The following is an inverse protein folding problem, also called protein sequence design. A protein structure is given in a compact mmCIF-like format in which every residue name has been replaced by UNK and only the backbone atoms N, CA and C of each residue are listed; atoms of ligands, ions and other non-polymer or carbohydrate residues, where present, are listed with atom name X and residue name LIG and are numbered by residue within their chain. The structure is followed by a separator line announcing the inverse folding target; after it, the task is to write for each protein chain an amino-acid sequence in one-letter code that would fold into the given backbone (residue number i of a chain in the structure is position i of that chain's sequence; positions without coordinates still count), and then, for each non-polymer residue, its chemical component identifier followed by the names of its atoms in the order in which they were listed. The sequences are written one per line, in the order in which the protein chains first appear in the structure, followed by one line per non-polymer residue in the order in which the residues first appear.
data_IF_992299659593
#
_entry.id   IF_992299659593
#
_cell.length_a   1.000
_cell.length_b   1.000
_cell.length_c   1.000
_cell.angle_alpha   90.00
_cell.angle_beta   90.00
_cell.angle_gamma   90.00
#
_symmetry.space_group_name_H-M   'P 1'
#
loop_
_entity.id
_entity.type
_entity.pdbx_description
1 polymer ?
#
# COMPACT_ATOMS: atom_id res chain seq x y z
N UNK A 1 -21.57 6.08 18.67
CA UNK A 1 -20.60 5.36 18.68
C UNK A 1 -19.36 6.09 18.01
N UNK A 2 -18.76 7.22 18.92
CA UNK A 2 -17.28 8.08 18.13
C UNK A 2 -16.78 6.69 17.76
N UNK A 3 -16.30 7.29 16.08
CA UNK A 3 -16.09 6.89 14.82
C UNK A 3 -14.38 6.66 15.07
N UNK A 4 -14.26 7.86 15.98
CA UNK A 4 -13.01 8.77 15.77
C UNK A 4 -11.71 8.27 16.65
N UNK A 5 -11.97 7.30 17.62
CA UNK A 5 -10.31 6.31 18.26
C UNK A 5 -11.13 5.03 18.37
N UNK A 6 -10.30 4.25 18.21
CA UNK A 6 -9.81 2.72 18.44
C UNK A 6 -9.92 2.39 19.55
N UNK A 7 -11.20 1.54 20.27
CA UNK A 7 -10.82 1.30 21.65
C UNK A 7 -10.07 0.40 21.83
N UNK A 8 -9.44 0.00 23.27
CA UNK A 8 -8.64 -0.68 23.87
C UNK A 8 -8.93 -2.18 23.28
N UNK A 9 -10.09 -2.62 23.49
CA UNK A 9 -10.53 -3.98 22.92
C UNK A 9 -10.16 -4.26 21.49
N UNK A 10 -11.21 -3.27 20.27
CA UNK A 10 -10.47 -3.43 19.43
C UNK A 10 -9.28 -3.16 19.01
N UNK A 11 -8.55 -2.24 19.24
CA UNK A 11 -6.92 -2.27 19.36
C UNK A 11 -6.23 -3.71 19.74
N UNK A 12 -6.14 -4.11 20.71
CA UNK A 12 -6.04 -5.52 21.17
C UNK A 12 -6.57 -6.98 20.32
N UNK A 13 -7.75 -6.54 20.08
CA UNK A 13 -7.65 -7.89 18.51
C UNK A 13 -7.58 -7.63 17.59
N UNK A 14 -7.42 -6.18 17.30
CA UNK A 14 -6.18 -6.10 15.52
C UNK A 14 -4.71 -6.44 15.79
N UNK A 15 -4.28 -5.79 17.56
CA UNK A 15 -2.80 -6.67 17.15
C UNK A 15 -2.59 -8.39 17.34
N UNK A 16 -3.62 -9.08 18.24
CA UNK A 16 -4.04 -10.41 18.21
C UNK A 16 -3.91 -10.98 16.57
N UNK A 17 -4.75 -10.61 15.85
CA UNK A 17 -5.26 -10.93 14.76
C UNK A 17 -3.55 -10.82 13.57
N UNK A 18 -3.54 -9.53 13.62
CA UNK A 18 -2.14 -9.25 12.92
C UNK A 18 -0.87 -9.70 13.13
N UNK A 19 -0.41 -9.81 14.54
CA UNK A 19 0.50 -10.54 14.57
C UNK A 19 0.96 -11.92 15.11
N UNK A 20 -0.46 -12.59 15.07
CA UNK A 20 -0.03 -13.71 16.01
C UNK A 20 0.58 -13.93 16.92
N UNK A 21 0.85 -13.13 17.96
CA UNK A 21 1.70 -13.20 19.23
C UNK A 21 2.14 -14.70 19.37
N UNK A 22 2.95 -14.77 19.44
CA UNK A 22 3.46 -15.84 19.62
C UNK A 22 4.44 -16.04 21.08
N UNK A 23 4.79 -17.39 21.77
CA UNK A 23 5.49 -17.14 22.94
C UNK A 23 6.90 -16.07 23.03
N UNK A 24 7.79 -16.21 21.94
CA UNK A 24 8.87 -15.51 21.64
C UNK A 24 8.75 -13.95 21.64
N UNK A 25 7.37 -13.57 21.37
CA UNK A 25 7.68 -12.01 20.92
C UNK A 25 7.27 -11.55 22.57
N UNK A 26 8.44 -10.67 22.80
CA UNK A 26 8.38 -9.73 24.16
C UNK A 26 8.43 -8.66 24.11
N UNK A 27 8.62 -7.72 23.02
CA UNK A 27 8.75 -6.16 22.66
C UNK A 27 8.13 -5.97 21.64
N UNK A 28 7.10 -4.76 21.83
CA UNK A 28 5.95 -4.28 21.11
C UNK A 28 6.43 -3.06 20.85
N UNK A 29 7.78 -2.42 20.14
CA UNK A 29 7.97 -0.65 19.73
C UNK A 29 7.33 -0.43 18.56
N UNK A 30 7.09 1.00 19.07
CA UNK A 30 6.53 2.00 18.33
C UNK A 30 7.27 3.01 18.06
N UNK A 31 7.60 3.03 16.55
CA UNK A 31 8.65 4.40 16.15
C UNK A 31 7.89 5.16 15.48
N UNK A 32 7.68 6.44 15.73
CA UNK A 32 6.66 7.86 14.93
C UNK A 32 8.36 8.57 15.17
N UNK A 33 8.13 9.49 13.56
CA UNK A 33 8.75 10.92 13.02
C UNK A 33 8.54 11.89 13.77
N UNK A 34 9.08 12.85 13.89
CA UNK A 34 8.68 14.33 14.08
C UNK A 34 9.01 15.25 12.80
N UNK A 35 8.04 16.40 13.01
CA UNK A 35 8.59 17.90 12.15
C UNK A 35 10.23 18.66 12.09
N UNK A 36 10.35 19.05 11.15
CA UNK A 36 11.85 19.83 11.81
C UNK A 36 11.60 20.77 10.54
N UNK A 37 13.03 21.80 10.72
CA UNK A 37 12.49 23.18 9.96
C UNK A 37 12.19 23.30 8.46
N UNK A 38 12.85 21.77 7.54
CA UNK A 38 12.58 21.58 6.53
C UNK A 38 11.12 20.86 5.98
N UNK A 39 10.52 20.19 6.82
CA UNK A 39 9.22 19.95 6.84
C UNK A 39 8.50 20.12 7.69
N UNK A 40 8.01 21.42 8.01
CA UNK A 40 6.89 21.73 8.90
C UNK A 40 5.26 20.88 9.19
N UNK A 41 5.41 20.85 10.70
CA UNK A 41 4.10 20.12 10.69
C UNK A 41 2.58 20.42 9.99
N UNK A 42 1.61 19.39 10.04
CA UNK A 42 0.65 19.81 9.71
C UNK A 42 -0.11 19.24 10.82
N UNK A 43 -1.93 19.40 10.75
CA UNK A 43 -2.80 18.93 11.13
C UNK A 43 -3.26 17.44 11.65
N UNK A 44 -2.73 16.69 10.52
CA UNK A 44 -3.12 15.57 10.67
C UNK A 44 -1.70 14.64 10.47
N UNK A 45 -0.60 14.87 10.62
CA UNK A 45 0.81 15.07 11.22
C UNK A 45 0.78 14.84 12.91
N UNK A 46 0.23 15.89 13.51
CA UNK A 46 -0.20 16.21 14.96
C UNK A 46 -0.92 15.06 15.13
N UNK A 47 -1.91 14.75 14.56
CA UNK A 47 -3.16 13.99 14.88
C UNK A 47 -2.54 12.17 14.75
N UNK A 48 -1.54 12.07 13.66
CA UNK A 48 -1.39 10.98 14.08
C UNK A 48 -0.04 10.63 14.84
N UNK A 49 0.36 11.67 15.36
CA UNK A 49 1.50 11.71 16.78
C UNK A 49 0.85 11.26 17.66
N UNK A 50 -0.35 11.68 18.04
CA UNK A 50 -1.39 11.59 19.25
C UNK A 50 -2.07 10.20 18.74
N UNK A 51 -2.22 9.87 18.06
CA UNK A 51 -3.43 7.93 17.61
C UNK A 51 -1.80 7.42 18.10
N UNK A 52 -0.63 7.61 17.70
CA UNK A 52 0.41 6.61 17.91
C UNK A 52 0.88 6.70 19.40
N UNK A 53 0.84 7.44 20.13
CA UNK A 53 0.34 7.93 21.72
C UNK A 53 -0.60 6.95 22.30
N UNK A 54 -1.93 7.32 21.86
CA UNK A 54 -3.13 6.92 22.58
C UNK A 54 -2.61 5.35 22.43
N UNK A 55 -2.37 4.81 20.95
CA UNK A 55 -2.43 2.88 20.63
C UNK A 55 -1.40 2.46 21.83
N UNK A 56 -0.21 3.24 21.80
CA UNK A 56 0.53 2.64 22.51
C UNK A 56 0.48 2.63 24.23
N UNK A 57 0.09 3.77 24.53
CA UNK A 57 -0.91 3.82 26.17
C UNK A 57 -1.77 2.76 26.56
N UNK A 58 -2.44 2.64 25.10
CA UNK A 58 -4.01 1.25 25.60
C UNK A 58 -3.00 0.03 24.76
N UNK A 59 -1.95 0.08 24.29
CA UNK A 59 -1.26 -1.56 24.04
C UNK A 59 -0.53 -1.91 25.06
N UNK A 60 0.57 -0.89 26.00
CA UNK A 60 0.48 -0.82 27.45
C UNK A 60 -0.17 -1.60 28.76
N UNK A 61 -1.67 -1.26 28.03
CA UNK A 61 -2.37 -1.67 29.29
C UNK A 61 -2.88 -3.13 29.15
N UNK A 62 -2.84 -3.54 28.25
CA UNK A 62 -3.19 -4.89 27.87
C UNK A 62 -1.93 -5.37 27.44
N UNK A 63 -0.63 -5.81 27.23
CA UNK A 63 0.41 -6.07 27.16
C UNK A 63 0.48 -7.79 27.91
N UNK A 64 0.38 -7.52 29.46
CA UNK A 64 0.35 -9.09 29.69
C UNK A 64 -0.57 -9.94 29.68
N UNK A 65 -1.57 -9.39 28.84
CA UNK A 65 -2.82 -10.22 28.32
C UNK A 65 -2.54 -11.09 26.82
N UNK A 66 -1.70 -10.47 26.26
CA UNK A 66 -1.07 -10.72 24.61
C UNK A 66 0.17 -11.05 24.96
N UNK A 67 1.06 -11.32 26.28
CA UNK A 67 2.24 -12.11 27.04
C UNK A 67 3.14 -11.30 26.19
N UNK A 68 3.23 -9.77 25.79
CA UNK A 68 4.56 -9.35 26.06
C UNK A 68 5.12 -8.85 27.32
N UNK A 69 6.33 -8.50 27.68
CA UNK A 69 7.09 -8.27 28.41
C UNK A 69 6.81 -6.31 28.87
N UNK A 70 7.25 -5.60 27.24
CA UNK A 70 7.52 -4.32 27.20
C UNK A 70 6.56 -4.11 25.84
N UNK A 71 6.03 -2.66 26.24
CA UNK A 71 5.56 -2.26 25.03
C UNK A 71 6.26 -0.69 25.15
N UNK A 72 6.98 -0.33 23.79
CA UNK A 72 7.90 1.08 24.32
C UNK A 72 7.70 2.22 22.92
N UNK A 73 7.98 2.98 23.08
CA UNK A 73 7.76 4.09 21.69
C UNK A 73 8.95 5.07 21.91
N UNK A 74 9.25 4.94 20.19
CA UNK A 74 10.50 6.14 20.23
C UNK A 74 10.47 6.92 19.23
N UNK A 75 10.70 8.26 19.73
CA UNK A 75 10.52 9.71 18.37
C UNK A 75 11.88 9.18 17.79
N UNK A 76 11.88 10.08 16.42
CA UNK A 76 13.04 10.29 15.46
C UNK A 76 12.84 11.33 14.42
N UNK A 77 13.61 12.73 14.22
CA UNK A 77 13.69 13.28 13.17
C UNK A 77 13.34 12.53 11.68
N UNK A 78 12.54 13.46 10.75
CA UNK A 78 11.80 12.99 9.64
C UNK A 78 12.77 12.83 8.93
N UNK A 79 13.22 11.97 7.97
CA UNK A 79 13.96 11.76 7.14
C UNK A 79 13.54 12.38 5.84
N UNK A 80 13.17 13.34 5.57
CA UNK A 80 12.95 14.19 4.18
C UNK A 80 12.55 13.30 3.15
N UNK A 81 12.43 12.38 3.00
CA UNK A 81 11.42 11.80 2.22
C UNK A 81 10.98 10.53 2.39
N UNK A 82 10.14 9.88 2.07
CA UNK A 82 9.74 8.49 1.93
C UNK A 82 10.91 7.62 1.26
N UNK A 83 10.58 6.21 2.36
CA UNK A 83 11.66 5.26 2.25
C UNK A 83 13.26 5.19 2.43
N UNK A 84 13.50 6.99 2.84
CA UNK A 84 14.83 6.93 2.75
C UNK A 84 14.88 6.04 4.48
N UNK A 85 16.56 6.47 4.73
CA UNK A 85 17.23 5.67 5.81
C UNK A 85 16.67 5.88 7.09
N UNK A 86 16.21 5.22 7.97
CA UNK A 86 15.87 5.87 9.42
C UNK A 86 17.32 6.32 9.88
N UNK A 87 16.98 7.30 11.31
CA UNK A 87 18.73 7.92 11.80
C UNK A 87 18.79 6.79 12.57
N UNK A 88 19.94 6.75 12.73
CA UNK A 88 21.02 6.19 13.94
C UNK A 88 20.87 5.91 15.19
N UNK A 89 19.45 7.11 15.82
CA UNK A 89 19.72 7.61 17.08
C UNK A 89 18.18 7.86 16.97
N UNK A 90 16.94 7.12 18.28
CA UNK A 90 15.43 7.50 18.54
C UNK A 90 15.95 8.17 19.96
N UNK A 91 14.50 9.07 20.58
CA UNK A 91 14.51 9.32 21.86
C UNK A 91 13.17 9.29 22.21
N UNK A 92 13.53 8.51 23.64
CA UNK A 92 12.53 7.68 24.36
C UNK A 92 12.12 9.52 25.29
N UNK A 93 10.81 9.86 24.87
CA UNK A 93 10.59 11.69 25.35
C UNK A 93 8.95 11.14 25.92
N UNK A 94 9.42 11.95 27.27
CA UNK A 94 8.33 12.68 28.21
C UNK A 94 7.34 13.50 27.92
N UNK A 95 5.81 13.40 27.77
CA UNK A 95 4.67 14.77 27.34
C UNK A 95 4.38 14.39 26.40
N UNK A 96 3.88 15.89 25.87
CA UNK A 96 2.48 15.65 24.66
C UNK A 96 3.10 15.44 23.64
N UNK A 97 2.80 14.31 22.65
CA UNK A 97 3.53 14.55 21.45
C UNK A 97 3.14 15.52 20.70
N UNK A 98 2.28 16.10 20.51
CA UNK A 98 1.94 17.42 19.89
C UNK A 98 2.55 18.32 19.76
N UNK A 99 3.97 18.10 20.48
CA UNK A 99 4.84 19.24 21.00
C UNK A 99 5.97 18.74 20.50
N UNK A 100 5.76 18.08 19.88
CA UNK A 100 7.39 17.02 19.74
C UNK A 100 7.52 17.48 18.15
N UNK A 101 9.15 17.80 18.37
CA UNK A 101 9.79 18.92 17.01
C UNK A 101 11.11 17.89 16.73
N UNK A 102 12.01 17.70 15.94
CA UNK A 102 13.27 17.51 15.90
C UNK A 102 13.82 18.02 17.09
N UNK A 103 13.69 19.70 17.38
CA UNK A 103 14.15 20.12 18.16
C UNK A 103 14.04 20.01 19.30
N UNK A 104 12.82 19.74 20.12
CA UNK A 104 11.98 19.26 21.38
C UNK A 104 12.60 17.82 21.74
N UNK A 105 12.46 17.09 20.89
CA UNK A 105 13.13 15.28 21.22
C UNK A 105 14.32 15.74 21.41
N UNK A 106 15.49 16.39 20.81
CA UNK A 106 16.84 16.30 20.97
C UNK A 106 17.31 16.99 22.21
N UNK A 107 16.50 18.13 23.00
CA UNK A 107 16.81 18.71 23.65
C UNK A 107 15.83 18.50 25.23
N UNK A 108 15.13 17.84 24.96
CA UNK A 108 14.25 16.86 26.20
C UNK A 108 14.25 15.22 26.17
N UNK A 109 14.44 14.31 24.99
CA UNK A 109 14.59 13.04 25.30
C UNK A 109 15.83 12.65 25.70
N UNK A 110 15.50 11.62 25.96
CA UNK A 110 16.67 10.41 25.97
C UNK A 110 17.45 9.92 24.65
N UNK A 111 18.17 10.14 24.52
CA UNK A 111 18.85 9.50 22.86
C UNK A 111 19.23 8.14 23.25
N UNK A 112 18.77 6.89 22.45
CA UNK A 112 19.47 5.54 22.27
C UNK A 112 19.53 5.33 21.04
N UNK A 113 20.61 4.83 20.48
CA UNK A 113 21.05 4.03 19.30
C UNK A 113 19.94 3.46 18.30
N UNK A 114 19.43 3.62 17.59
CA UNK A 114 18.62 3.09 16.71
C UNK A 114 18.85 1.41 16.88
N UNK A 115 20.15 1.09 16.63
CA UNK A 115 20.57 -0.25 16.73
C UNK A 115 20.22 -1.36 17.57
N UNK A 116 20.54 -0.13 19.36
CA UNK A 116 19.93 -0.60 20.36
C UNK A 116 18.33 -1.43 20.72
N UNK A 117 17.49 -0.43 19.98
CA UNK A 117 16.14 -0.06 20.10
C UNK A 117 15.98 -1.78 19.08
N UNK A 118 16.68 -1.72 17.83
CA UNK A 118 15.99 -2.83 16.89
C UNK A 118 16.54 -3.61 17.56
N UNK A 119 17.75 -3.91 18.34
CA UNK A 119 17.97 -5.44 18.62
C UNK A 119 17.49 -5.90 19.61
N UNK A 120 16.22 -5.24 20.56
CA UNK A 120 15.26 -5.55 21.59
C UNK A 120 14.05 -5.68 21.00
N UNK A 121 13.89 -5.78 19.74
CA UNK A 121 12.13 -5.49 19.47
C UNK A 121 11.94 -6.78 18.47
N UNK A 122 10.84 -6.83 19.07
CA UNK A 122 10.24 -8.52 18.66
C UNK A 122 9.12 -7.92 17.32
N UNK A 123 8.39 -7.12 17.87
CA UNK A 123 7.33 -6.71 16.58
C UNK A 123 7.40 -4.87 16.68
N UNK A 124 7.27 -4.17 15.46
CA UNK A 124 7.48 -2.83 14.88
C UNK A 124 6.07 -2.46 14.69
N UNK A 125 5.31 -1.42 14.79
CA UNK A 125 4.48 -0.52 14.80
C UNK A 125 5.01 0.73 14.48
N UNK A 126 5.09 1.37 13.34
CA UNK A 126 5.71 2.43 12.52
C UNK A 126 4.64 3.91 11.80
N UNK A 127 4.05 4.28 12.34
CA UNK A 127 2.65 5.66 12.29
C UNK A 127 3.31 6.70 11.64
N UNK A 128 3.89 6.73 10.72
CA UNK A 128 5.02 8.00 10.30
C UNK A 128 4.35 8.55 9.07
N UNK A 129 4.92 10.14 9.24
CA UNK A 129 4.41 10.91 8.04
C UNK A 129 4.91 10.42 6.70
N UNK A 130 6.53 9.93 6.65
CA UNK A 130 7.09 9.90 5.54
C UNK A 130 7.40 8.19 5.62
N UNK A 131 7.32 7.51 4.52
CA UNK A 131 7.14 5.67 4.53
C UNK A 131 8.49 5.11 5.17
N UNK A 132 8.15 4.72 6.16
CA UNK A 132 9.40 3.73 7.39
C UNK A 132 9.14 2.65 6.62
N UNK A 133 8.52 1.70 5.73
CA UNK A 133 8.27 1.02 5.03
C UNK A 133 9.59 -0.38 4.43
N UNK A 134 10.08 0.04 3.50
CA UNK A 134 11.38 0.06 2.64
C UNK A 134 13.16 -0.25 3.96
N UNK A 135 13.15 1.06 4.41
CA UNK A 135 14.26 0.49 6.03
C UNK A 135 13.61 -0.67 6.63
N UNK A 136 12.42 -0.66 7.56
CA UNK A 136 12.10 -1.25 8.35
C UNK A 136 11.66 -3.03 7.53
N UNK A 137 11.75 -2.71 6.36
CA UNK A 137 12.01 -4.19 5.69
C UNK A 137 13.31 -4.57 5.95
N UNK A 138 14.43 -3.96 5.42
CA UNK A 138 15.34 -3.79 5.64
C UNK A 138 16.33 -4.55 7.27
N UNK A 139 15.71 -3.53 7.87
CA UNK A 139 16.17 -3.80 9.31
C UNK A 139 15.66 -5.02 9.62
N UNK A 140 14.42 -5.24 9.76
CA UNK A 140 13.58 -6.28 10.00
C UNK A 140 14.46 -7.48 9.69
N UNK A 141 15.42 -7.90 8.42
CA UNK A 141 16.29 -8.98 8.21
C UNK A 141 17.47 -8.99 8.85
N UNK A 142 17.97 -7.86 9.53
CA UNK A 142 19.47 -8.12 10.33
C UNK A 142 18.66 -8.02 11.60
N UNK A 143 17.67 -7.12 12.35
CA UNK A 143 17.42 -7.28 13.77
C UNK A 143 16.50 -8.62 13.78
N UNK A 144 15.56 -9.50 12.92
CA UNK A 144 14.97 -10.26 13.26
C UNK A 144 13.75 -9.96 14.10
N UNK A 145 12.94 -9.09 13.59
CA UNK A 145 11.68 -8.73 13.80
C UNK A 145 10.87 -8.59 12.59
N UNK A 146 9.89 -8.73 12.97
CA UNK A 146 8.32 -8.32 12.25
C UNK A 146 7.61 -7.37 12.84
N UNK A 147 6.17 -6.68 11.42
CA UNK A 147 6.11 -5.39 12.16
C UNK A 147 4.92 -5.00 10.59
N UNK A 148 4.27 -3.77 11.25
CA UNK A 148 3.59 -2.80 10.25
C UNK A 148 3.88 -1.34 10.09
N UNK A 149 4.20 -0.45 9.49
CA UNK A 149 3.94 0.76 8.64
C UNK A 149 2.80 1.25 8.61
N UNK A 150 2.94 2.53 8.88
CA UNK A 150 1.24 3.14 8.71
C UNK A 150 1.60 4.92 8.13
N UNK A 151 2.11 4.20 7.06
CA UNK A 151 2.64 6.02 5.99
C UNK A 151 1.81 6.85 5.55
N UNK A 152 1.70 8.32 6.35
CA UNK A 152 0.77 9.24 5.91
C UNK A 152 -0.24 9.10 6.75
N UNK A 153 -0.57 8.08 7.66
CA UNK A 153 -2.56 7.54 7.86
C UNK A 153 -3.03 8.62 8.69
N UNK A 154 -3.98 8.54 8.55
CA UNK A 154 -5.06 10.08 8.68
C UNK A 154 -6.36 9.83 9.34
N UNK A 155 -7.06 10.13 10.62
CA UNK A 155 -8.06 9.27 11.58
C UNK A 155 -9.20 9.34 10.28
N UNK A 156 -9.54 9.22 9.25
CA UNK A 156 -10.13 8.67 8.18
C UNK A 156 -9.70 7.65 7.73
N UNK A 157 -9.24 7.23 7.92
CA UNK A 157 -8.50 5.77 7.93
C UNK A 157 -9.06 4.79 8.88
N UNK A 158 -9.07 5.21 10.08
CA UNK A 158 -9.57 4.48 11.53
C UNK A 158 -10.56 3.09 11.12
N UNK A 159 -11.28 3.52 10.14
CA UNK A 159 -12.45 2.38 10.27
C UNK A 159 -11.84 1.50 9.43
N UNK A 160 -10.94 1.14 8.67
CA UNK A 160 -9.91 0.37 8.22
C UNK A 160 -9.07 -0.47 9.07
N UNK A 161 -9.05 -0.39 10.23
CA UNK A 161 -8.18 -0.75 11.02
C UNK A 161 -9.24 -1.72 12.58
N UNK A 162 -10.99 -1.62 11.99
CA UNK A 162 -11.83 -2.12 13.08
C UNK A 162 -12.13 -3.04 12.16
N UNK A 163 -12.15 -3.71 10.91
CA UNK A 163 -12.19 -4.45 9.99
C UNK A 163 -11.85 -5.68 10.33
N UNK A 164 -12.25 -7.04 10.17
CA UNK A 164 -12.19 -8.52 10.68
C UNK A 164 -10.74 -8.77 10.00
N UNK A 165 -9.85 -8.44 9.71
CA UNK A 165 -8.85 -8.67 9.19
C UNK A 165 -8.63 -10.50 8.77
N UNK A 166 -9.28 -11.41 10.10
CA UNK A 166 -9.64 -12.79 9.03
C UNK A 166 -10.72 -13.02 8.27
N UNK A 167 -11.49 -12.53 8.02
CA UNK A 167 -11.87 -12.22 7.10
C UNK A 167 -11.42 -11.30 5.72
N UNK A 168 -10.97 -10.21 6.00
CA UNK A 168 -10.44 -9.32 4.80
C UNK A 168 -9.22 -10.35 3.97
N UNK A 169 -7.72 -11.17 5.01
CA UNK A 169 -7.58 -11.93 4.66
C UNK A 169 -8.09 -13.54 3.97
N UNK A 170 -8.77 -13.80 4.23
CA UNK A 170 -9.74 -15.44 3.57
C UNK A 170 -10.03 -14.69 2.14
N UNK A 171 -10.74 -12.98 2.26
CA UNK A 171 -11.08 -12.86 0.80
C UNK A 171 -9.37 -12.56 0.14
N UNK A 172 -8.36 -12.06 0.22
CA UNK A 172 -7.10 -11.66 -0.14
C UNK A 172 -6.56 -13.23 -0.91
N UNK A 173 -6.64 -13.94 0.25
CA UNK A 173 -5.62 -15.30 -0.10
C UNK A 173 -7.00 -15.96 -1.07
N UNK A 174 -8.27 -16.10 -1.21
CA UNK A 174 -8.93 -16.46 -2.06
C UNK A 174 -8.69 -15.68 -3.76
N UNK A 175 -8.75 -14.43 -3.51
CA UNK A 175 -8.22 -13.71 -5.02
C UNK A 175 -6.80 -14.20 -5.48
N UNK A 176 -5.76 -14.19 -4.42
CA UNK A 176 -4.59 -14.80 -4.87
C UNK A 176 -4.27 -16.00 -5.11
N UNK A 177 -5.02 -16.68 -4.99
CA UNK A 177 -5.18 -18.92 -5.62
C UNK A 177 -5.60 -18.71 -6.71
N UNK A 178 -6.83 -17.88 -7.29
CA UNK A 178 -6.94 -17.63 -8.66
C UNK A 178 -5.82 -17.17 -9.38
N UNK A 179 -5.69 -16.19 -8.94
CA UNK A 179 -4.22 -15.21 -9.87
C UNK A 179 -3.02 -15.89 -10.04
N UNK A 180 -2.34 -16.60 -8.96
CA UNK A 180 -1.56 -17.69 -8.67
C UNK A 180 -1.42 -19.12 -10.06
N UNK A 181 -2.70 -19.02 -10.40
CA UNK A 181 -3.14 -20.12 -11.58
C UNK A 181 -3.82 -19.93 -12.85
N UNK A 182 -3.97 -18.23 -12.80
CA UNK A 182 -4.72 -17.57 -13.96
C UNK A 182 -3.38 -17.23 -15.05
N UNK A 183 -3.39 -17.40 -16.09
CA UNK A 183 -2.43 -17.05 -17.16
C UNK A 183 -3.13 -15.55 -18.43
N UNK A 184 -4.34 -15.38 -17.77
CA UNK A 184 -4.91 -14.14 -18.13
C UNK A 184 -5.66 -13.23 -17.77
N UNK A 185 -6.03 -12.46 -17.66
CA UNK A 185 -7.25 -11.53 -17.04
C UNK A 185 -7.54 -10.36 -17.94
N UNK A 186 -9.09 -10.67 -18.48
CA UNK A 186 -9.33 -9.90 -19.53
C UNK A 186 -10.51 -8.75 -18.83
N UNK A 187 -10.00 -7.60 -18.84
CA UNK A 187 -11.29 -6.14 -18.27
C UNK A 187 -11.94 -5.82 -19.01
N UNK A 188 -12.79 -5.77 -18.72
CA UNK A 188 -13.99 -4.44 -19.48
C UNK A 188 -14.31 -3.58 -18.71
N UNK A 189 -14.41 -2.21 -19.34
CA UNK A 189 -14.68 -0.86 -18.65
C UNK A 189 -15.86 -1.01 -19.32
N UNK A 190 -16.74 -0.18 -18.97
CA UNK A 190 -17.69 0.61 -19.65
C UNK A 190 -17.91 1.99 -18.96
N UNK A 191 -17.48 2.91 -20.09
CA UNK A 191 -17.53 4.66 -19.97
C UNK A 191 -18.17 5.53 -20.60
N UNK A 192 -19.41 5.77 -19.95
CA UNK A 192 -20.19 6.34 -20.73
C UNK A 192 -21.04 5.36 -21.65
N UNK A 193 -21.53 4.26 -21.51
CA UNK A 193 -22.10 3.54 -22.33
C UNK A 193 -21.06 2.26 -23.41
N UNK A 194 -19.83 3.15 -23.42
CA UNK A 194 -18.57 2.73 -24.84
C UNK A 194 -17.99 1.76 -23.76
N UNK A 195 -17.88 0.11 -24.49
CA UNK A 195 -17.09 -0.46 -23.65
C UNK A 195 -15.44 -0.33 -24.41
N UNK A 196 -14.33 -0.34 -23.60
CA UNK A 196 -13.54 -0.81 -23.80
C UNK A 196 -12.80 -2.07 -23.05
N UNK A 197 -11.61 -2.59 -23.52
CA UNK A 197 -11.07 -3.94 -23.20
C UNK A 197 -9.42 -4.08 -23.00
N UNK A 198 -9.12 -4.61 -21.79
CA UNK A 198 -7.40 -4.49 -21.80
C UNK A 198 -7.63 -6.16 -21.75
N UNK A 199 -6.75 -6.33 -22.07
CA UNK A 199 -6.15 -8.06 -21.66
C UNK A 199 -4.90 -7.71 -21.17
N UNK A 200 -4.78 -8.54 -20.10
CA UNK A 200 -3.75 -8.66 -19.18
C UNK A 200 -2.81 -10.08 -19.55
N UNK A 201 -1.70 -9.80 -19.41
CA UNK A 201 -0.97 -11.17 -19.67
C UNK A 201 -0.66 -11.46 -17.87
N UNK A 202 -0.58 -13.02 -17.55
CA UNK A 202 -0.15 -13.11 -16.16
C UNK A 202 0.68 -14.57 -16.46
N UNK A 203 1.22 -14.75 -17.58
CA UNK A 203 2.31 -15.90 -17.72
C UNK A 203 3.06 -15.82 -16.85
N UNK A 204 3.53 -16.75 -16.25
CA UNK A 204 4.88 -16.51 -15.34
C UNK A 204 5.19 -15.21 -14.42
N UNK A 205 4.30 -15.07 -13.61
CA UNK A 205 3.86 -14.21 -12.89
C UNK A 205 3.20 -15.41 -11.54
N UNK A 206 3.39 -14.45 -10.28
CA UNK A 206 2.25 -15.14 -8.83
C UNK A 206 2.06 -13.62 -8.38
N UNK A 207 0.89 -13.70 -7.94
CA UNK A 207 0.19 -12.57 -7.37
C UNK A 207 0.68 -12.57 -5.65
N UNK A 208 1.06 -11.35 -5.02
CA UNK A 208 1.39 -11.03 -3.45
C UNK A 208 0.00 -10.65 -2.88
N UNK A 209 0.03 -11.46 -1.68
CA UNK A 209 -1.00 -10.89 -0.86
C UNK A 209 -0.56 -9.88 0.18
N UNK A 210 -1.64 -8.57 -0.16
CA UNK A 210 -1.02 -7.92 1.11
C UNK A 210 -2.71 -7.91 1.93
N UNK A 211 -2.31 -8.68 2.71
CA UNK A 211 -3.17 -9.16 4.07
C UNK A 211 -3.07 -8.21 4.74
N UNK A 212 -2.44 -8.19 5.55
CA UNK A 212 -1.89 -7.21 7.01
C UNK A 212 -1.67 -8.29 8.10
N UNK A 213 -1.33 -9.54 7.55
CA UNK A 213 -0.98 -10.91 8.24
C UNK A 213 0.50 -10.64 8.48
N UNK A 214 1.35 -10.25 10.07
CA UNK A 214 2.48 -9.84 9.48
C UNK A 214 3.30 -11.29 10.57
N UNK A 215 2.54 -12.47 9.98
CA UNK A 215 2.77 -13.77 10.95
C UNK A 215 4.12 -14.37 10.92
N UNK A 216 4.49 -14.25 9.86
CA UNK A 216 6.12 -14.94 9.23
C UNK A 216 7.00 -14.25 10.03
N UNK A 217 8.10 -14.45 9.84
CA UNK A 217 9.26 -13.64 10.40
C UNK A 217 10.12 -12.75 9.46
N UNK A 218 10.33 -12.24 10.09
CA UNK A 218 11.41 -10.53 8.99
C UNK A 218 10.22 -9.86 8.03
N UNK A 219 9.44 -10.15 8.13
CA UNK A 219 7.65 -9.51 6.92
C UNK A 219 7.02 -8.52 7.89
N UNK A 220 7.65 -6.75 7.12
CA UNK A 220 7.03 -5.96 7.38
C UNK A 220 6.33 -5.33 6.07
N UNK A 221 4.96 -4.74 6.26
CA UNK A 221 4.21 -4.53 5.57
C UNK A 221 3.21 -3.35 5.94
N UNK A 222 2.17 -2.58 5.41
CA UNK A 222 1.45 -1.39 5.53
C UNK A 222 0.08 -2.35 6.10
N UNK A 223 -0.05 -0.85 7.60
CA UNK A 223 -1.80 -0.99 7.64
C UNK A 223 -2.19 0.60 7.13
N UNK A 224 -3.69 0.38 6.93
CA UNK A 224 -4.30 -0.51 6.64
C UNK A 224 -4.12 -1.23 5.33
N UNK A 225 -4.34 -2.62 5.13
CA UNK A 225 -3.71 -3.63 4.05
C UNK A 225 -5.50 -4.50 3.78
N UNK A 226 -5.20 -4.68 2.38
CA UNK A 226 -6.48 -4.97 1.68
C UNK A 226 -6.69 -5.53 0.31
N UNK A 227 -5.81 -5.83 -0.21
CA UNK A 227 -5.85 -6.29 -1.48
C UNK A 227 -4.77 -7.39 -1.73
N UNK A 228 -5.17 -8.31 -2.96
CA UNK A 228 -4.01 -8.92 -3.71
C UNK A 228 -3.37 -8.19 -4.85
N UNK A 229 -2.49 -7.84 -5.37
CA UNK A 229 -1.81 -7.67 -6.79
C UNK A 229 -0.81 -9.02 -7.23
N UNK A 230 -0.61 -8.52 -8.93
CA UNK A 230 0.50 -8.87 -9.75
C UNK A 230 0.88 -7.73 -10.65
N UNK A 231 1.85 -8.44 -11.09
CA UNK A 231 2.82 -7.65 -12.02
C UNK A 231 2.33 -8.71 -13.36
N UNK A 232 1.73 -7.71 -14.20
CA UNK A 232 1.79 -7.94 -15.29
C UNK A 232 2.80 -8.83 -15.93
N UNK A 233 2.67 -9.78 -16.91
CA UNK A 233 4.18 -10.17 -17.79
C UNK A 233 4.62 -9.56 -18.72
N UNK A 234 5.63 -8.78 -18.65
CA UNK A 234 6.44 -7.76 -19.16
C UNK A 234 7.16 -8.02 -20.84
N UNK A 235 7.50 -9.32 -20.64
CA UNK A 235 7.81 -9.84 -22.45
C UNK A 235 9.47 -10.12 -21.98
N UNK A 236 9.94 -10.34 -20.34
CA UNK A 236 11.32 -10.23 -20.53
C UNK A 236 11.90 -11.80 -20.79
N UNK A 237 11.00 -12.60 -20.71
CA UNK A 237 12.03 -13.61 -21.85
C UNK A 237 11.86 -13.94 -23.11
N UNK A 238 12.90 -14.10 -23.52
CA UNK A 238 13.66 -14.01 -25.05
C UNK A 238 12.83 -15.19 -25.92
N UNK A 239 12.24 -14.29 -27.09
CA UNK A 239 11.21 -15.18 -27.40
C UNK A 239 9.56 -15.31 -27.11
N UNK A 240 8.97 -14.82 -26.29
CA UNK A 240 7.54 -15.12 -25.46
C UNK A 240 7.42 -13.52 -25.31
N UNK A 241 7.14 -12.67 -26.06
CA UNK A 241 6.64 -10.81 -25.79
C UNK A 241 5.37 -11.34 -24.74
N UNK A 242 5.28 -10.54 -24.27
CA UNK A 242 3.95 -10.19 -23.36
C UNK A 242 2.77 -10.08 -24.56
N UNK A 243 1.88 -10.59 -24.16
CA UNK A 243 0.46 -10.89 -24.82
C UNK A 243 -0.38 -9.77 -24.10
N UNK A 244 0.14 -8.50 -22.83
CA UNK A 244 -0.96 -8.01 -22.33
C UNK A 244 -1.27 -6.02 -23.58
N UNK A 245 -2.39 -5.89 -24.23
CA UNK A 245 -2.62 -5.30 -24.84
C UNK A 245 -4.45 -4.93 -25.01
N UNK A 246 -4.67 -3.91 -25.46
CA UNK A 246 -5.99 -2.93 -25.02
C UNK A 246 -6.11 -2.02 -25.39
N UNK A 247 -7.57 -1.19 -24.68
CA UNK A 247 -7.40 -0.10 -24.29
C UNK A 247 -7.61 0.35 -22.90
N UNK A 248 -7.20 1.16 -21.76
CA UNK A 248 -7.18 1.38 -20.39
C UNK A 248 -7.71 3.00 -20.40
N UNK A 249 -9.08 3.02 -20.10
CA UNK A 249 -9.71 4.49 -19.60
C UNK A 249 -8.98 4.43 -18.57
N UNK A 250 -8.59 6.20 -18.23
CA UNK A 250 -8.48 6.45 -16.90
C UNK A 250 -9.21 8.57 -16.85
N UNK A 251 -10.06 8.24 -15.69
CA UNK A 251 -10.50 9.89 -15.88
C UNK A 251 -9.84 10.50 -14.67
N UNK A 252 -9.78 11.74 -15.54
CA UNK A 252 -9.07 12.75 -15.01
C UNK A 252 -9.98 14.03 -15.17
N UNK A 253 -10.35 14.43 -13.58
CA UNK A 253 -11.84 15.48 -13.85
C UNK A 253 -13.16 14.67 -14.24
N UNK A 254 -13.35 15.74 -15.24
CA UNK A 254 -14.51 15.99 -16.39
C UNK A 254 -13.74 14.79 -17.58
N UNK A 255 -12.44 14.58 -18.15
CA UNK A 255 -12.33 14.43 -19.07
C UNK A 255 -11.57 12.90 -18.88
N UNK A 256 -11.92 11.66 -20.12
CA UNK A 256 -11.50 10.26 -19.57
C UNK A 256 -10.55 10.54 -20.81
N UNK A 257 -8.92 9.87 -20.34
CA UNK A 257 -8.27 9.47 -21.31
C UNK A 257 -8.08 8.18 -21.59
N UNK A 258 -7.74 7.97 -22.78
CA UNK A 258 -7.51 6.50 -23.44
C UNK A 258 -6.93 6.22 -23.68
N UNK A 259 -6.17 5.11 -22.98
CA UNK A 259 -4.15 4.25 -23.25
C UNK A 259 -4.84 3.50 -23.74
N UNK A 260 -3.88 3.16 -25.31
CA UNK A 260 -3.76 2.41 -26.30
C UNK A 260 -2.09 1.44 -25.31
N UNK A 261 -2.59 -0.15 -25.10
CA UNK A 261 -1.89 -0.74 -24.56
C UNK A 261 -1.02 -1.94 -25.57
N UNK A 262 0.07 -2.31 -25.93
CA UNK A 262 0.99 -2.75 -26.60
C UNK A 262 2.01 -3.66 -25.91
N UNK A 263 2.42 -4.50 -25.59
CA UNK A 263 3.28 -5.50 -24.95
C UNK A 263 3.51 -4.98 -23.55
N UNK A 264 2.44 -4.83 -22.86
CA UNK A 264 2.57 -4.54 -21.33
C UNK A 264 3.07 -2.59 -21.41
N UNK A 265 2.74 -2.11 -22.28
CA UNK A 265 3.12 -0.60 -22.34
C UNK A 265 1.87 0.12 -22.85
N UNK A 266 1.57 1.21 -22.20
CA UNK A 266 0.75 2.67 -22.86
C UNK A 266 1.46 3.14 -23.84
N UNK A 267 1.30 3.00 -25.58
CA UNK A 267 1.86 3.17 -26.32
C UNK A 267 1.29 4.86 -27.16
N UNK A 268 0.29 5.00 -26.64
CA UNK A 268 -0.54 6.30 -27.47
C UNK A 268 -1.22 6.16 -26.34
N UNK A 269 -2.28 7.81 -26.36
CA UNK A 269 -3.14 8.26 -25.87
C UNK A 269 -4.26 8.97 -27.43
N UNK A 270 -5.59 8.18 -27.13
CA UNK A 270 -6.00 7.78 -28.44
C UNK A 270 -7.38 9.18 -27.69
N UNK A 271 -7.58 9.53 -26.80
CA UNK A 271 -8.62 10.45 -26.85
C UNK A 271 -8.05 12.42 -27.27
N UNK A 272 -8.66 13.20 -26.99
CA UNK A 272 -8.34 14.25 -27.61
C UNK A 272 -9.22 15.17 -26.05
N UNK A 273 -8.14 16.03 -25.45
CA UNK A 273 -8.34 17.29 -24.40
C UNK A 273 -6.91 17.65 -24.33
N UNK A 274 -7.47 18.32 -22.85
CA UNK A 274 -6.51 18.78 -22.19
C UNK A 274 -5.10 17.82 -21.29
N UNK A 275 -6.04 17.08 -20.36
CA UNK A 275 -5.64 16.17 -20.04
C UNK A 275 -4.67 15.09 -21.00
N UNK A 276 -5.21 14.49 -22.31
CA UNK A 276 -4.98 13.78 -23.00
C UNK A 276 -3.70 14.52 -23.29
N UNK A 277 -3.70 15.51 -23.95
CA UNK A 277 -2.55 15.82 -24.32
C UNK A 277 -0.92 16.33 -23.37
N UNK A 278 -1.49 16.67 -22.24
CA UNK A 278 -0.94 16.42 -21.08
C UNK A 278 0.36 14.57 -21.05
N UNK A 279 -1.13 13.58 -21.18
CA UNK A 279 -0.60 12.75 -20.95
C UNK A 279 0.12 12.08 -22.05
N UNK A 280 0.07 12.44 -23.20
CA UNK A 280 1.08 12.28 -24.20
C UNK A 280 1.92 12.87 -24.56
N UNK A 281 2.32 13.98 -23.94
CA UNK A 281 3.60 14.10 -23.74
C UNK A 281 4.29 13.83 -22.68
N UNK A 282 3.72 13.09 -21.91
CA UNK A 282 4.34 12.32 -20.44
C UNK A 282 4.45 11.19 -20.86
N UNK A 283 3.88 10.20 -21.94
CA UNK A 283 4.64 9.07 -22.11
C UNK A 283 5.99 9.19 -23.36
N UNK A 284 5.81 10.66 -24.18
CA UNK A 284 6.75 11.19 -24.73
C UNK A 284 8.38 11.03 -24.13
N UNK A 285 7.72 11.72 -23.42
CA UNK A 285 9.13 12.99 -22.44
C UNK A 285 9.40 11.41 -21.40
N UNK A 286 8.76 10.23 -21.18
CA UNK A 286 9.37 9.74 -20.22
C UNK A 286 8.50 8.04 -20.45
N UNK A 287 8.84 7.18 -21.82
CA UNK A 287 8.46 6.03 -22.00
C UNK A 287 8.19 4.88 -21.16
N UNK A 288 8.77 5.02 -19.74
CA UNK A 288 9.14 4.14 -18.91
C UNK A 288 7.75 4.46 -17.81
N UNK A 289 7.17 5.98 -18.06
CA UNK A 289 5.50 5.59 -17.23
C UNK A 289 4.65 4.92 -17.84
N UNK A 290 4.91 4.99 -19.52
CA UNK A 290 3.73 3.58 -19.88
C UNK A 290 3.82 2.74 -19.62
N UNK A 291 4.87 1.59 -19.01
CA UNK A 291 4.55 0.41 -18.43
C UNK A 291 3.77 0.37 -16.99
N UNK A 292 2.60 -0.70 -17.81
CA UNK A 292 1.49 -1.46 -16.99
C UNK A 292 2.40 -2.50 -15.63
N UNK A 293 2.40 -1.59 -14.78
CA UNK A 293 3.20 -2.22 -13.64
C UNK A 293 2.83 -3.01 -12.62
N UNK A 294 1.61 -2.70 -12.09
CA UNK A 294 0.61 -3.43 -11.14
C UNK A 294 -0.93 -3.69 -11.89
N UNK A 295 -1.17 -4.98 -11.59
CA UNK A 295 -3.26 -5.21 -11.27
C UNK A 295 -3.26 -5.65 -10.06
N UNK A 296 -4.03 -4.83 -9.52
CA UNK A 296 -3.86 -4.85 -7.60
C UNK A 296 -5.59 -4.94 -7.66
N UNK A 297 -5.89 -5.82 -6.80
CA UNK A 297 -7.82 -6.28 -6.57
C UNK A 297 -8.01 -5.75 -5.28
N UNK A 298 -8.32 -4.55 -4.67
CA UNK A 298 -8.60 -4.42 -3.49
C UNK A 298 -10.21 -4.40 -3.19
N UNK A 299 -10.17 -5.13 -1.96
CA UNK A 299 -11.51 -5.75 -1.41
C UNK A 299 -12.19 -4.99 -0.43
N UNK A 300 -11.53 -3.63 0.22
CA UNK A 300 -12.03 -2.68 1.46
C UNK A 300 -13.28 -2.10 0.84
N UNK A 301 -13.65 -2.15 -0.16
CA UNK A 301 -14.79 -1.26 -0.58
C UNK A 301 -16.02 -2.42 -0.41
N UNK A 302 -15.77 -3.50 -0.41
CA UNK A 302 -17.20 -4.61 0.12
C UNK A 302 -17.25 -4.79 1.60
N UNK A 303 -16.19 -4.18 2.34
CA UNK A 303 -16.65 -3.83 3.76
C UNK A 303 -17.12 -2.40 3.93
N UNK A 304 -17.35 -1.93 2.94
CA UNK A 304 -18.27 -0.59 3.14
C UNK A 304 -17.33 0.77 3.46
N UNK A 305 -15.90 0.12 2.77
CA UNK A 305 -15.17 1.57 3.01
C UNK A 305 -15.08 2.29 1.56
N UNK A 306 -14.71 3.33 2.15
CA UNK A 306 -14.92 5.00 0.92
C UNK A 306 -13.64 5.28 1.48
N UNK A 307 -13.47 6.56 -0.49
CA UNK A 307 -11.89 7.32 -0.72
C UNK A 307 -11.71 8.03 0.32
N UNK A 308 -10.68 8.00 0.81
CA UNK A 308 -10.16 9.42 1.70
C UNK A 308 -9.52 10.26 1.35
N UNK A 309 -9.16 9.97 -0.04
CA UNK A 309 -7.87 11.02 -0.31
C UNK A 309 -6.50 10.08 -0.15
N UNK A 310 -6.24 9.43 0.33
CA UNK A 310 -4.94 8.76 0.87
C UNK A 310 -4.95 7.74 -0.04
N UNK A 311 -3.29 7.65 -0.91
CA UNK A 311 -3.24 6.31 -1.94
C UNK A 311 -2.80 4.83 -1.10
N UNK A 312 -2.36 5.60 0.32
CA UNK A 312 -2.37 3.95 1.47
C UNK A 312 -3.93 3.34 1.34
N UNK A 313 -4.51 3.91 1.36
CA UNK A 313 -6.14 3.63 1.52
C UNK A 313 -7.15 2.99 0.34
N UNK A 314 -7.05 3.89 -0.23
CA UNK A 314 -7.95 4.41 -1.73
C UNK A 314 -7.96 3.29 -2.43
N UNK A 315 -6.25 2.92 -2.82
CA UNK A 315 -5.62 1.57 -3.39
C UNK A 315 -6.49 0.23 -3.13
N UNK A 316 -6.42 0.17 -2.09
CA UNK A 316 -7.20 -0.84 -1.31
C UNK A 316 -8.81 -1.32 -1.59
N UNK A 317 -9.44 -0.16 -1.99
CA UNK A 317 -10.90 -0.28 -2.00
C UNK A 317 -11.42 -1.40 -3.41
N UNK A 318 -10.76 -1.15 -4.39
CA UNK A 318 -11.04 -2.21 -5.55
C UNK A 318 -10.34 -2.45 -6.12
N UNK A 319 -10.56 -2.46 -7.71
CA UNK A 319 -9.64 -3.52 -8.71
C UNK A 319 -8.66 -1.73 -9.04
N UNK A 320 -7.46 -1.59 -9.27
CA UNK A 320 -6.25 -0.70 -9.60
C UNK A 320 -5.23 -1.07 -10.53
N UNK A 321 -4.97 -0.42 -11.68
CA UNK A 321 -3.59 -0.63 -12.52
C UNK A 321 -2.76 0.83 -12.42
N UNK A 322 -1.96 0.04 -12.19
CA UNK A 322 -0.70 0.95 -12.04
C UNK A 322 0.10 1.02 -13.30
N UNK A 323 0.95 2.30 -13.15
CA UNK A 323 1.47 3.03 -14.59
C UNK A 323 3.34 3.44 -13.75
N UNK A 324 4.37 2.80 -14.58
CA UNK A 324 5.40 3.01 -14.09
C UNK A 324 6.24 1.63 -13.66
N UNK A 325 7.26 1.87 -12.49
CA UNK A 325 8.51 1.09 -12.05
C UNK A 325 7.52 0.17 -11.51
N UNK A 326 7.77 -1.03 -11.45
CA UNK A 326 7.09 -2.56 -10.90
C UNK A 326 8.76 -3.57 -10.30
N UNK A 327 9.71 -3.45 -10.79
CA UNK A 327 10.45 -3.86 -10.06
C UNK A 327 10.88 -4.50 -8.78
N UNK A 328 10.45 -3.52 -7.76
CA UNK A 328 10.04 -3.64 -6.56
C UNK A 328 9.10 -4.71 -6.37
N UNK A 329 8.28 -5.30 -7.04
CA UNK A 329 6.95 -5.63 -7.35
C UNK A 329 6.98 -7.21 -7.97
N UNK A 330 8.62 -7.61 -8.62
CA UNK A 330 8.81 -8.54 -9.27
C UNK A 330 8.76 -8.47 -11.14
N UNK A 331 8.36 -7.27 -11.46
CA UNK A 331 8.73 -6.98 -12.60
C UNK A 331 10.14 -6.70 -13.50
N UNK A 332 10.40 -5.99 -14.14
CA UNK A 332 11.88 -5.72 -15.05
C UNK A 332 11.65 -4.01 -14.65
N UNK A 333 10.74 -3.13 -14.88
CA UNK A 333 11.13 -1.89 -14.91
C UNK A 333 11.30 -0.95 -13.49
N UNK A 334 12.86 -0.60 -13.69
CA UNK A 334 13.24 -0.42 -13.02
C UNK A 334 13.61 1.38 -12.65
N UNK A 335 13.85 1.92 -11.47
CA UNK A 335 14.47 3.38 -11.25
C UNK A 335 15.67 3.68 -12.46
N UNK A 336 16.35 2.79 -12.86
CA UNK A 336 17.40 3.20 -14.81
C UNK A 336 16.63 2.88 -15.91
N UNK A 337 15.37 2.37 -15.77
CA UNK A 337 14.54 2.50 -17.19
C UNK A 337 13.96 3.93 -17.36
N UNK A 338 13.89 4.84 -16.18
CA UNK A 338 13.55 6.26 -16.28
C UNK A 338 14.54 7.05 -16.88
N UNK A 339 14.47 8.07 -17.68
CA UNK A 339 15.21 8.62 -17.67
C UNK A 339 16.16 10.11 -16.98
N UNK A 340 15.63 10.03 -16.07
CA UNK A 340 15.54 10.76 -14.43
C UNK A 340 15.36 9.87 -13.48
N UNK A 341 15.93 10.10 -12.16
CA UNK A 341 15.68 9.55 -11.02
C UNK A 341 14.36 10.33 -10.40
N UNK A 342 14.42 11.25 -10.53
CA UNK A 342 13.06 11.97 -10.27
C UNK A 342 12.26 12.33 -11.21
N UNK A 343 12.13 11.56 -12.20
CA UNK A 343 10.76 10.75 -12.85
C UNK A 343 10.51 9.59 -12.74
N UNK A 344 10.93 8.88 -11.84
CA UNK A 344 10.58 7.81 -11.05
C UNK A 344 9.36 7.38 -10.41
N UNK A 345 8.21 6.74 -11.20
CA UNK A 345 6.84 6.65 -10.84
C UNK A 345 6.01 5.32 -10.63
N UNK A 346 5.48 5.39 -9.89
CA UNK A 346 4.39 4.39 -9.80
C UNK A 346 3.58 4.82 -9.56
N UNK A 347 2.28 4.78 -10.14
CA UNK A 347 0.45 5.52 -10.17
C UNK A 347 -0.42 5.11 -10.10
N UNK A 348 -0.92 4.45 -9.24
CA UNK A 348 -2.47 3.64 -9.23
C UNK A 348 -3.37 4.77 -10.00
N UNK A 349 -4.18 3.99 -10.57
CA UNK A 349 -5.76 4.36 -11.29
C UNK A 349 -6.81 3.44 -10.61
N UNK A 350 -7.05 3.93 -9.68
CA UNK A 350 -7.98 3.01 -8.56
C UNK A 350 -9.47 3.04 -9.25
N UNK A 351 -10.22 1.83 -9.53
CA UNK A 351 -11.76 2.13 -10.15
C UNK A 351 -12.50 2.33 -9.36
N UNK A 352 -13.20 2.90 -8.53
CA UNK A 352 -14.10 2.44 -7.72
C UNK A 352 -14.71 4.29 -8.00
N UNK A 353 -16.22 3.96 -8.24
CA UNK A 353 -16.89 5.12 -8.12
C UNK A 353 -16.64 6.49 -7.48
N UNK A 354 -16.48 6.68 -6.31
CA UNK A 354 -16.14 7.71 -5.49
C UNK A 354 -14.97 8.36 -6.22
N UNK A 355 -13.88 7.65 -7.20
CA UNK A 355 -12.62 8.11 -7.42
C UNK A 355 -12.71 8.41 -8.96
N UNK A 356 -13.25 7.47 -9.99
CA UNK A 356 -13.60 7.12 -11.15
C UNK A 356 -14.90 7.21 -11.87
N UNK A 357 -16.25 8.10 -11.43
CA UNK A 357 -17.34 8.04 -11.45
C UNK A 357 -17.95 7.70 -13.14
N UNK A 358 -17.37 7.83 -13.58
CA UNK A 358 -17.84 7.86 -14.97
C UNK A 358 -16.99 6.54 -15.92
N UNK A 359 -16.54 5.46 -14.81
CA UNK A 359 -15.99 4.14 -15.64
C UNK A 359 -16.83 3.37 -14.35
N UNK A 360 -17.23 2.19 -14.93
CA UNK A 360 -17.59 0.77 -14.44
C UNK A 360 -16.89 -0.24 -14.81
N UNK A 361 -16.15 -1.05 -13.98
CA UNK A 361 -15.46 -2.29 -14.13
C UNK A 361 -16.78 -3.09 -14.69
N UNK A 362 -17.65 -3.10 -15.89
CA UNK A 362 -18.23 -4.06 -16.59
C UNK A 362 -17.95 -5.46 -16.10
N UNK A 363 -16.50 -5.90 -16.68
CA UNK A 363 -16.72 -7.27 -16.04
C UNK A 363 -14.93 -7.65 -15.90
N UNK A 364 -14.50 -8.39 -15.11
CA UNK A 364 -13.17 -8.94 -15.25
C UNK A 364 -13.38 -10.59 -14.63
N UNK A 365 -12.71 -10.89 -15.97
CA UNK A 365 -12.33 -12.62 -16.77
C UNK A 365 -11.04 -12.88 -16.22
N UNK A 366 -10.82 -14.12 -15.45
CA UNK A 366 -9.42 -14.82 -15.39
C UNK A 366 -9.66 -15.85 -16.62
N UNK A 367 -8.58 -16.31 -16.92
CA UNK A 367 -8.83 -17.48 -18.06
C UNK A 367 -7.49 -18.53 -17.27
N UNK A 368 -7.53 -19.46 -17.28
CA UNK A 368 -6.54 -20.52 -17.05
C UNK A 368 -6.41 -21.35 -17.63
N UNK A 369 -4.83 -22.54 -17.90
CA UNK A 369 -3.85 -23.21 -18.72
C UNK A 369 -4.93 -24.47 -19.73
N UNK A 370 -5.33 -25.13 -18.52
CA UNK A 370 -6.89 -25.94 -19.36
C UNK A 370 -7.78 -24.99 -20.30
N UNK A 371 -8.14 -24.20 -19.75
CA UNK A 371 -9.05 -23.29 -20.97
C UNK A 371 -10.63 -22.51 -20.10
N UNK A 372 -10.21 -23.45 -19.12
CA UNK A 372 -11.63 -22.37 -17.99
C UNK A 372 -11.49 -21.27 -17.71
N UNK A 373 -12.78 -20.78 -17.81
CA UNK A 373 -12.93 -18.79 -17.85
C UNK A 373 -13.59 -18.86 -16.68
N UNK A 374 -13.06 -18.18 -15.65
CA UNK A 374 -13.79 -17.33 -14.52
C UNK A 374 -14.64 -15.99 -14.51
N UNK A 375 -15.26 -15.62 -14.15
CA UNK A 375 -15.63 -14.32 -13.59
C UNK A 375 -15.18 -13.94 -12.23
N UNK A 376 -14.41 -12.76 -11.80
CA UNK A 376 -14.28 -12.48 -10.43
C UNK A 376 -14.71 -11.14 -10.40
N UNK A 377 -15.25 -10.35 -11.33
CA UNK A 377 -16.23 -9.14 -10.93
C UNK A 377 -17.28 -9.45 -12.18
N UNK A 378 -18.11 -8.34 -12.02
CA UNK A 378 -19.17 -8.15 -13.00
C UNK A 378 -20.14 -6.58 -11.85
N UNK A 379 -20.02 -5.95 -13.21
CA UNK A 379 -20.36 -3.80 -12.76
C UNK A 379 -20.31 -3.71 -11.48
N UNK A 380 -18.46 -3.70 -11.21
CA UNK A 380 -17.17 -3.33 -10.19
C UNK A 380 -17.94 -4.15 -8.81
N UNK A 381 -18.79 -5.29 -8.85
CA UNK A 381 -18.35 -6.21 -7.50
C UNK A 381 -18.32 -7.07 -7.56
N UNK A 382 -16.94 -7.72 -6.73
CA UNK A 382 -16.48 -9.01 -7.16
C UNK A 382 -17.19 -9.93 -6.64
N UNK A 383 -16.99 -11.30 -7.67
CA UNK A 383 -18.30 -12.22 -7.46
C UNK A 383 -17.93 -13.51 -6.94
N UNK A 384 -16.76 -13.72 -7.06
CA UNK A 384 -15.82 -14.68 -5.66
C UNK A 384 -16.14 -14.25 -4.05
#
# INVERSE_FOLDING_TARGET
MDMDTLTTDNLKQLFETVFQFRPADKVLTFIVDVPNDNLPDHDQWLARRSMAYDWWQKASSFREDIGLETVQIFYYENVGSNNNNLPDRFYAVEGSPEQFTAEVIRLKGKEIPMAEVMAETDLIIAPTELSATAPCKMLAKEYDFRGTTMPGFIPEMLPALNLDYNKVHERIMNMKTRLDEAVKEDIVFDVRGTEYTFNCDLRNRKATASSGMFHDDKIVGNLPSGETYIVPYEGEITGNPSGSAGTIPVQFGEEIVLYRIEGNRAVEVLSEGKESDRQRHMLIDEPAYGNIAEIGHGVLGEFGLQAVGSLLMDEKLGLHIAFGRSEHFGGIVSPKSFNDPAKVVHIDRVYVESLQPDITIKRVVLSYVDGLKETIMEDSAWTV
#
